data_IF_793819033516
#
_entry.id   IF_793819033516
#
_cell.length_a   1.000
_cell.length_b   1.000
_cell.length_c   1.000
_cell.angle_alpha   90.00
_cell.angle_beta   90.00
_cell.angle_gamma   90.00
#
_symmetry.space_group_name_H-M   'P 1'
#
loop_
_entity.id
_entity.type
_entity.pdbx_description
1 polymer ?
#
# COMPACT_ATOMS: atom_id res chain seq x y z
N UNK A 1 -11.88 13.28 3.31
CA UNK A 1 -10.50 13.36 3.19
C UNK A 1 -9.82 13.31 1.53
N UNK A 2 -10.10 14.25 1.27
CA UNK A 2 -9.45 14.21 -0.37
C UNK A 2 -7.26 13.24 -0.73
N UNK A 3 -8.08 12.30 -0.75
CA UNK A 3 -6.76 11.18 -1.30
C UNK A 3 -5.82 12.73 -2.33
N UNK A 4 -5.22 13.17 -1.35
CA UNK A 4 -3.70 14.38 -2.30
C UNK A 4 -3.57 13.55 -3.35
N UNK A 5 -3.61 14.05 -4.48
CA UNK A 5 -2.19 12.95 -6.18
C UNK A 5 -1.64 12.85 -5.54
N UNK A 6 -1.71 11.22 -5.35
CA UNK A 6 -0.71 10.26 -4.86
C UNK A 6 -0.40 9.35 -6.28
N UNK A 7 0.24 10.41 -7.09
CA UNK A 7 0.57 9.46 -8.68
C UNK A 7 1.89 9.14 -8.39
N UNK A 8 2.63 7.58 -8.93
CA UNK A 8 3.66 7.26 -8.56
C UNK A 8 3.53 6.33 -10.14
N UNK A 9 4.54 6.81 -10.53
CA UNK A 9 5.07 5.87 -12.25
C UNK A 9 6.59 5.79 -11.85
N UNK A 10 6.79 4.34 -11.99
CA UNK A 10 7.83 3.37 -12.55
C UNK A 10 8.69 2.93 -11.04
N UNK A 11 7.39 2.74 -10.18
CA UNK A 11 7.77 2.47 -8.77
C UNK A 11 8.56 0.67 -8.79
N UNK A 12 9.28 0.66 -7.73
CA UNK A 12 10.20 -0.31 -7.68
C UNK A 12 10.78 -0.21 -6.01
N UNK A 13 10.38 -1.26 -5.64
CA UNK A 13 9.80 -1.55 -4.37
C UNK A 13 11.52 -2.87 -3.63
N UNK A 14 12.16 -1.99 -3.07
CA UNK A 14 13.70 -2.57 -2.16
C UNK A 14 12.74 -4.15 -1.47
N UNK A 15 13.73 -4.97 -1.36
CA UNK A 15 13.58 -6.14 -0.66
C UNK A 15 12.73 -6.13 0.38
N UNK A 16 13.45 -4.96 1.45
CA UNK A 16 12.80 -4.66 3.07
C UNK A 16 11.53 -3.73 2.45
N UNK A 17 10.88 -3.55 1.36
CA UNK A 17 9.36 -2.84 1.36
C UNK A 17 8.96 -4.07 0.97
N UNK A 18 9.40 -5.27 0.42
CA UNK A 18 8.45 -6.42 -0.49
C UNK A 18 8.53 -7.18 1.30
N UNK A 19 8.88 -7.34 2.30
CA UNK A 19 9.37 -7.98 3.37
C UNK A 19 8.10 -7.51 4.08
N UNK A 20 8.06 -5.94 4.39
CA UNK A 20 7.26 -5.40 4.90
C UNK A 20 6.03 -5.63 4.65
N UNK A 21 5.64 -5.81 3.40
CA UNK A 21 3.91 -5.64 2.48
C UNK A 21 4.01 -7.51 3.08
N UNK A 22 4.82 -8.02 2.71
CA UNK A 22 4.45 -9.75 2.91
C UNK A 22 4.26 -9.85 4.71
N UNK A 23 5.33 -9.36 5.56
CA UNK A 23 4.43 -9.09 7.06
C UNK A 23 2.95 -8.47 7.40
N UNK A 24 2.51 -7.13 6.10
CA UNK A 24 1.52 -6.61 6.56
C UNK A 24 0.21 -7.71 5.96
N UNK A 25 0.78 -8.49 4.83
CA UNK A 25 -0.53 -9.44 4.26
C UNK A 25 -0.42 -10.26 5.68
N UNK A 26 0.81 -11.09 6.02
CA UNK A 26 1.10 -12.16 6.97
C UNK A 26 -0.52 -12.09 8.26
N UNK A 27 -0.30 -10.74 8.95
CA UNK A 27 -1.33 -10.04 9.57
C UNK A 27 -2.58 -9.72 9.23
N UNK A 28 -2.70 -9.18 8.23
CA UNK A 28 -3.98 -9.15 7.35
C UNK A 28 -4.87 -10.01 6.86
N UNK A 29 -4.02 -11.31 6.84
CA UNK A 29 -4.48 -12.43 5.46
C UNK A 29 -5.96 -12.63 5.54
N UNK A 30 -6.63 -12.91 7.03
CA UNK A 30 -7.65 -13.38 7.61
C UNK A 30 -8.83 -12.35 7.30
N UNK A 31 -8.32 -11.27 7.09
CA UNK A 31 -9.51 -10.13 6.69
C UNK A 31 -9.67 -10.16 4.86
N UNK A 32 -11.45 -9.67 4.69
CA UNK A 32 -11.93 -9.69 3.43
C UNK A 32 -11.73 -8.30 2.75
N UNK A 33 -10.49 -8.46 2.79
CA UNK A 33 -9.53 -6.94 2.20
C UNK A 33 -9.82 -7.61 0.81
N UNK A 34 -10.01 -8.41 0.16
CA UNK A 34 -9.24 -8.75 -1.21
C UNK A 34 -10.66 -8.36 -1.55
N UNK A 35 -11.87 -8.11 -1.33
CA UNK A 35 -13.32 -8.09 -1.81
C UNK A 35 -13.17 -6.47 -2.51
N UNK A 36 -12.63 -5.92 -1.73
CA UNK A 36 -12.88 -4.31 -1.44
C UNK A 36 -11.46 -3.72 -2.65
N UNK A 37 -10.59 -4.03 -2.74
CA UNK A 37 -9.61 -3.39 -3.56
C UNK A 37 -8.87 -4.47 -5.01
N UNK A 38 -10.30 -5.13 -5.57
CA UNK A 38 -10.31 -5.40 -6.43
C UNK A 38 -10.11 -4.40 -7.86
N UNK A 39 -10.68 -2.97 -7.13
CA UNK A 39 -10.59 -1.70 -8.55
C UNK A 39 -9.52 -1.48 -9.04
N UNK A 40 -8.22 -1.86 -8.06
CA UNK A 40 -6.79 -1.50 -8.39
C UNK A 40 -5.95 -2.13 -8.66
N UNK A 41 -5.07 -2.68 -9.80
CA UNK A 41 -4.44 -3.57 -10.74
C UNK A 41 -3.32 -2.87 -9.47
N UNK A 42 -2.53 -2.45 -9.20
CA UNK A 42 -1.46 -2.14 -9.10
C UNK A 42 -1.05 -2.08 -7.29
N UNK A 43 -2.04 -1.60 -6.69
CA UNK A 43 -1.81 -1.64 -4.85
C UNK A 43 -2.36 -2.99 -5.51
N UNK A 44 -3.22 -3.77 -5.44
CA UNK A 44 -3.59 -5.52 -5.47
C UNK A 44 -2.55 -6.38 -6.06
N UNK A 45 -1.46 -5.56 -6.81
CA UNK A 45 -0.21 -6.58 -7.23
C UNK A 45 0.49 -6.77 -5.73
N UNK A 46 0.83 -5.21 -5.33
CA UNK A 46 1.54 -5.02 -4.60
C UNK A 46 1.43 -5.38 -3.43
N UNK A 47 0.02 -5.29 -2.82
CA UNK A 47 -0.21 -6.08 -1.17
C UNK A 47 -1.19 -7.15 -1.13
N UNK A 48 -1.17 -7.43 -2.38
CA UNK A 48 -2.23 -9.05 -2.62
C UNK A 48 -0.97 -10.23 -3.05
N UNK A 49 -0.93 -9.87 -4.19
CA UNK A 49 -0.33 -11.18 -5.18
C UNK A 49 1.26 -10.62 -5.21
N UNK A 50 2.09 -10.44 -4.75
CA UNK A 50 3.05 -9.85 -4.22
C UNK A 50 4.60 -10.32 -5.28
N UNK A 51 4.40 -9.52 -6.38
CA UNK A 51 4.44 -10.15 -7.55
C UNK A 51 5.57 -9.81 -8.16
N UNK A 52 7.42 -10.41 -7.67
CA UNK A 52 8.50 -10.47 -7.80
C UNK A 52 8.86 -8.65 -7.60
N UNK A 53 10.21 -9.11 -7.18
CA UNK A 53 11.06 -8.05 -6.28
C UNK A 53 11.55 -7.09 -7.60
N UNK A 54 11.55 -7.38 -9.21
CA UNK A 54 11.99 -6.48 -9.94
C UNK A 54 10.45 -6.01 -10.68
N UNK A 55 9.26 -6.08 -10.37
CA UNK A 55 8.03 -5.20 -11.04
C UNK A 55 8.36 -3.88 -11.05
N UNK A 56 7.90 -3.01 -11.71
CA UNK A 56 7.78 -1.68 -12.22
C UNK A 56 5.87 -1.77 -11.80
N UNK A 57 5.11 -0.78 -10.56
CA UNK A 57 4.61 -0.35 -10.91
C UNK A 57 3.92 1.04 -10.63
N UNK A 58 3.15 1.06 -11.46
CA UNK A 58 2.16 2.81 -12.24
C UNK A 58 1.20 2.67 -11.01
N UNK A 59 1.16 3.35 -10.14
CA UNK A 59 0.04 3.66 -9.33
C UNK A 59 -0.66 4.84 -9.49
N UNK A 60 -1.76 4.75 -9.73
CA UNK A 60 -2.66 5.94 -10.23
C UNK A 60 -3.51 6.78 -8.65
N UNK A 61 -3.86 8.36 -9.13
CA UNK A 61 -4.46 8.88 -7.69
C UNK A 61 -5.72 7.82 -7.77
N UNK A 62 -6.41 7.15 -8.60
CA UNK A 62 -7.75 6.49 -8.94
C UNK A 62 -7.71 4.99 -7.76
N UNK A 63 -6.28 4.77 -8.16
CA UNK A 63 -5.92 3.38 -7.31
C UNK A 63 -5.92 4.09 -5.95
N UNK A 64 -5.02 4.78 -5.76
CA UNK A 64 -5.47 4.84 -3.96
C UNK A 64 -6.80 5.63 -3.09
N UNK A 65 -7.84 5.96 -4.35
CA UNK A 65 -9.35 6.46 -4.08
C UNK A 65 -9.77 5.28 -3.91
N UNK A 66 -9.54 4.26 -4.80
CA UNK A 66 -10.11 2.42 -4.17
C UNK A 66 -9.58 2.44 -3.36
N UNK A 67 -7.94 2.31 -2.79
CA UNK A 67 -7.44 1.94 -1.46
C UNK A 67 -8.42 2.89 -0.39
N UNK A 68 -8.36 3.80 -0.23
CA UNK A 68 -8.42 4.58 1.30
C UNK A 68 -10.28 4.31 1.11
N UNK A 69 -11.03 4.19 -0.08
CA UNK A 69 -12.55 3.50 0.45
C UNK A 69 -12.21 2.02 0.45
N UNK A 70 -11.61 1.34 0.13
CA UNK A 70 -11.31 0.03 0.71
C UNK A 70 -11.11 -0.27 2.16
N UNK A 71 -9.96 0.42 2.32
CA UNK A 71 -9.37 0.76 3.88
C UNK A 71 -10.59 1.49 5.38
N UNK A 72 -11.55 1.96 4.39
CA UNK A 72 -12.39 2.13 5.77
C UNK A 72 -13.05 0.79 6.10
N UNK A 73 -13.41 0.01 5.13
CA UNK A 73 -13.91 -1.30 6.02
C UNK A 73 -12.59 -1.91 6.47
N UNK A 74 -11.33 -1.68 6.94
CA UNK A 74 -10.21 -2.35 7.23
C UNK A 74 -11.07 -2.16 9.10
N UNK A 75 -10.70 -3.28 9.52
CA UNK A 75 -11.01 -2.83 11.21
C UNK A 75 -9.68 -1.91 11.84
N UNK A 76 -10.23 -1.27 12.86
CA UNK A 76 -9.11 -0.20 13.13
C UNK A 76 -7.61 -0.36 13.71
N UNK A 77 -7.98 -1.88 14.61
CA UNK A 77 -6.45 -2.14 14.81
C UNK A 77 -5.94 -2.94 13.84
N UNK A 78 -5.84 -3.46 12.68
CA UNK A 78 -5.33 -3.19 10.86
C UNK A 78 -4.59 -2.14 10.41
N UNK A 79 -5.81 -1.01 10.72
CA UNK A 79 -5.33 0.00 9.91
C UNK A 79 -4.71 0.96 10.93
N UNK A 80 -4.26 0.57 11.80
CA UNK A 80 -2.53 1.23 12.75
C UNK A 80 -2.04 0.06 12.74
N UNK A 81 -2.10 -0.84 12.39
CA UNK A 81 -0.97 -1.73 11.90
C UNK A 81 -0.01 -1.53 10.74
N UNK A 82 -1.12 -1.47 9.53
CA UNK A 82 -0.73 -0.53 8.57
C UNK A 82 -0.13 0.32 8.30
N UNK A 83 -0.74 1.53 9.35
CA UNK A 83 0.16 2.77 9.43
C UNK A 83 1.55 3.18 9.82
N UNK A 84 1.48 1.88 11.12
CA UNK A 84 2.71 1.75 11.74
C UNK A 84 3.83 1.56 10.64
N UNK A 85 3.81 0.40 9.81
CA UNK A 85 4.72 0.08 9.01
C UNK A 85 5.21 0.97 7.98
N UNK A 86 3.64 1.54 7.26
CA UNK A 86 4.30 3.04 6.76
C UNK A 86 4.97 3.75 7.27
N UNK A 87 4.40 4.25 8.23
CA UNK A 87 5.44 5.46 9.03
C UNK A 87 7.02 4.96 8.88
N UNK A 88 7.00 3.39 9.55
CA UNK A 88 8.75 3.66 9.93
C UNK A 88 9.46 3.54 8.08
N UNK A 89 8.91 3.06 7.03
CA UNK A 89 9.68 3.07 6.10
C UNK A 89 9.32 4.67 5.63
N UNK A 90 8.33 5.51 5.61
CA UNK A 90 7.76 6.89 5.09
C UNK A 90 9.13 7.83 5.42
N UNK A 91 9.67 7.32 7.06
CA UNK A 91 10.61 8.51 7.77
C UNK A 91 11.74 7.54 7.36
N UNK A 92 12.44 6.46 6.90
CA UNK A 92 14.16 5.91 6.68
C UNK A 92 13.86 5.72 5.02
N UNK A 93 12.99 5.66 4.28
CA UNK A 93 12.87 5.64 2.72
C UNK A 93 13.18 6.99 1.96
N UNK A 94 13.60 6.44 0.11
CA UNK A 94 13.79 7.62 -0.23
C UNK A 94 13.23 7.74 -1.79
N UNK A 95 13.22 9.10 -2.61
CA UNK A 95 12.45 9.04 -4.04
C UNK A 95 11.05 7.97 -3.52
N UNK A 96 10.95 7.87 -4.86
CA UNK A 96 9.33 7.07 -4.91
C UNK A 96 9.22 5.68 -3.63
N UNK A 97 9.67 5.33 -3.33
CA UNK A 97 9.56 4.44 -2.19
C UNK A 97 9.00 5.00 -1.21
N UNK A 98 10.39 6.06 -0.64
CA UNK A 98 9.15 6.66 0.54
C UNK A 98 7.72 7.66 0.21
N UNK A 99 7.62 8.17 -1.30
CA UNK A 99 6.37 8.36 -1.28
C UNK A 99 5.35 7.85 -1.91
N UNK A 100 5.49 6.03 -1.98
CA UNK A 100 4.55 4.86 -2.02
C UNK A 100 3.97 5.07 -0.29
N UNK A 101 5.09 5.18 0.84
CA UNK A 101 4.66 4.91 1.98
C UNK A 101 3.99 5.86 2.68
N UNK A 102 4.13 7.23 2.36
CA UNK A 102 3.34 8.23 2.50
C UNK A 102 2.11 8.18 2.07
N UNK A 103 2.05 7.80 0.87
CA UNK A 103 0.62 7.96 0.03
C UNK A 103 -0.21 6.59 0.91
N UNK A 104 0.79 5.61 1.24
CA UNK A 104 -0.17 4.33 2.15
C UNK A 104 -0.46 5.02 3.66
N UNK A 105 0.25 5.91 4.14
CA UNK A 105 -0.03 6.22 5.35
C UNK A 105 -1.22 7.69 5.64
N UNK A 106 -1.16 8.12 4.52
CA UNK A 106 -2.00 9.37 4.26
C UNK A 106 -3.84 8.83 3.85
N UNK A 107 -3.51 7.80 3.07
CA UNK A 107 -4.92 7.16 2.50
C UNK A 107 -5.33 5.91 3.88
N UNK A 108 -5.04 5.79 4.72
CA UNK A 108 -5.69 5.10 6.07
C UNK A 108 -6.24 5.69 6.85
#
# INVERSE_FOLDING_TARGET
MAVKKCMIQGLVLSESSHDSIREINKRVTNMKLLSALYGSSAIYQIFFKNTFATATYNISTADWETFARGATSIPVITRKIIKNEALMHFTSKTGKELKFWQCVYESL
#
